data_IF_965800203041
#
_entry.id   IF_965800203041
#
_cell.length_a   1.000
_cell.length_b   1.000
_cell.length_c   1.000
_cell.angle_alpha   90.00
_cell.angle_beta   90.00
_cell.angle_gamma   90.00
#
_symmetry.space_group_name_H-M   'P 1'
#
loop_
_entity.id
_entity.type
_entity.pdbx_description
1 polymer ?
#
# COMPACT_ATOMS: atom_id res chain seq x y z
N UNK A 1 27.96 -23.39 -0.67
CA UNK A 1 28.20 -22.22 -1.87
C UNK A 1 27.57 -21.27 -0.81
N UNK A 2 27.95 -20.29 -0.58
CA UNK A 2 27.24 -19.13 0.55
C UNK A 2 26.53 -18.48 -1.17
N UNK A 3 25.52 -18.45 -0.96
CA UNK A 3 24.72 -17.28 -2.06
C UNK A 3 25.01 -16.16 -1.69
N UNK A 4 25.89 -15.30 -2.55
CA UNK A 4 25.68 -13.85 -2.53
C UNK A 4 24.37 -12.57 -2.29
N UNK A 5 24.65 -12.57 -1.25
CA UNK A 5 23.04 -11.97 -0.81
C UNK A 5 23.37 -10.50 -0.88
N UNK A 6 22.34 -9.58 -1.41
CA UNK A 6 22.34 -8.32 -1.58
C UNK A 6 21.40 -7.34 -1.04
N UNK A 7 21.53 -6.11 -0.52
CA UNK A 7 20.56 -5.67 0.18
C UNK A 7 19.41 -5.12 -1.06
N UNK A 8 18.59 -4.76 -0.86
CA UNK A 8 17.54 -4.64 -2.00
C UNK A 8 16.05 -3.65 -1.10
N UNK A 9 15.84 -3.99 0.32
CA UNK A 9 14.62 -3.08 0.92
C UNK A 9 15.30 -2.47 2.54
N UNK A 10 15.60 -1.40 2.34
CA UNK A 10 15.97 -0.26 3.27
C UNK A 10 15.23 -1.26 4.43
N UNK A 11 15.82 -0.61 5.50
CA UNK A 11 15.08 -0.60 7.12
C UNK A 11 13.98 0.08 6.81
N UNK A 12 13.43 1.44 6.50
CA UNK A 12 12.56 2.00 6.50
C UNK A 12 11.09 1.73 6.13
N UNK A 13 11.57 1.01 4.28
CA UNK A 13 10.63 0.24 3.81
C UNK A 13 10.18 -0.46 4.70
N UNK A 14 10.85 -1.55 5.39
CA UNK A 14 10.21 -3.08 5.94
C UNK A 14 9.57 -2.58 7.41
N UNK A 15 10.01 -1.63 7.43
CA UNK A 15 9.09 -0.96 9.29
C UNK A 15 7.83 -0.40 8.26
N UNK A 16 7.95 0.17 7.37
CA UNK A 16 6.80 1.07 6.91
C UNK A 16 5.75 -0.21 6.77
N UNK A 17 6.31 -1.26 5.81
CA UNK A 17 5.38 -1.99 5.53
C UNK A 17 4.52 -2.91 6.31
N UNK A 18 5.53 -3.23 7.59
CA UNK A 18 4.75 -4.20 8.66
C UNK A 18 4.02 -3.65 9.30
N UNK A 19 4.18 -2.20 9.82
CA UNK A 19 3.34 -1.24 10.29
C UNK A 19 2.50 -0.84 9.29
N UNK A 20 2.47 -0.49 8.39
CA UNK A 20 1.47 -0.64 7.48
C UNK A 20 0.22 -1.53 7.20
N UNK A 21 0.96 -2.84 7.37
CA UNK A 21 -0.20 -4.32 7.41
C UNK A 21 -0.94 -4.37 8.95
N UNK A 22 0.03 -4.17 9.69
CA UNK A 22 -0.64 -3.65 10.84
C UNK A 22 -1.96 -2.77 11.63
N UNK A 23 -1.51 -1.82 11.01
CA UNK A 23 -2.20 -0.79 11.38
C UNK A 23 -3.85 -0.89 10.72
N UNK A 24 -3.46 -1.17 9.61
CA UNK A 24 -4.96 -0.98 7.96
C UNK A 24 -5.50 -2.58 8.93
N UNK A 25 -4.79 -3.58 9.03
CA UNK A 25 -5.84 -4.78 9.81
C UNK A 25 -6.35 -3.95 11.07
N UNK A 26 -6.18 -3.27 11.86
CA UNK A 26 -6.27 -2.85 13.00
C UNK A 26 -7.70 -2.15 12.54
N UNK A 27 -7.44 -1.06 11.58
CA UNK A 27 -8.63 -0.14 11.16
C UNK A 27 -9.78 -0.83 10.15
N UNK A 28 -9.27 -1.81 10.02
CA UNK A 28 -10.57 -2.54 8.98
C UNK A 28 -11.29 -3.33 9.66
N UNK A 29 -10.75 -4.39 10.91
CA UNK A 29 -11.46 -5.35 12.24
C UNK A 29 -12.30 -4.49 13.49
N UNK A 30 -12.14 -2.71 13.06
CA UNK A 30 -12.59 -2.05 14.30
C UNK A 30 -13.60 -1.18 14.11
N UNK A 31 -14.09 -0.87 12.26
CA UNK A 31 -15.30 0.09 11.64
C UNK A 31 -15.89 -0.03 12.57
N UNK A 32 -16.53 -1.12 13.07
CA UNK A 32 -18.26 -1.36 13.08
C UNK A 32 -18.58 -0.85 14.49
N UNK A 33 -17.27 -1.43 15.34
CA UNK A 33 -17.85 -1.71 17.06
C UNK A 33 -16.71 -0.79 17.50
N UNK A 34 -15.48 -0.72 17.12
CA UNK A 34 -14.45 0.26 17.99
C UNK A 34 -13.68 1.61 17.58
N UNK A 35 -14.94 2.55 17.26
CA UNK A 35 -14.46 4.20 16.44
C UNK A 35 -13.34 4.36 16.82
N UNK A 36 -13.23 5.16 18.25
CA UNK A 36 -11.96 5.96 18.64
C UNK A 36 -10.06 4.71 18.01
N UNK A 37 -10.84 3.54 18.39
CA UNK A 37 -9.26 2.49 17.53
C UNK A 37 -9.46 3.00 16.14
N UNK A 38 -10.70 2.66 15.67
CA UNK A 38 -10.40 2.99 13.89
C UNK A 38 -9.82 4.32 13.58
N UNK A 39 -10.58 5.47 14.48
CA UNK A 39 -10.16 6.47 13.61
C UNK A 39 -8.08 6.80 13.87
N UNK A 40 -7.87 6.35 15.34
CA UNK A 40 -6.77 6.42 15.63
C UNK A 40 -5.56 5.44 14.92
N UNK A 41 -6.18 4.21 14.49
CA UNK A 41 -5.66 3.38 13.41
C UNK A 41 -5.43 4.11 11.89
N UNK A 42 -6.99 4.79 11.09
CA UNK A 42 -6.50 4.99 10.38
C UNK A 42 -5.16 6.77 10.35
N UNK A 43 -5.82 7.29 11.30
CA UNK A 43 -4.40 8.61 11.76
C UNK A 43 -2.93 7.69 11.41
N UNK A 44 -2.78 6.57 11.91
CA UNK A 44 -1.48 5.97 11.83
C UNK A 44 -1.28 5.61 10.27
N UNK A 45 -2.27 5.04 9.57
CA UNK A 45 -2.54 4.54 8.12
C UNK A 45 -1.82 5.82 7.19
N UNK A 46 -3.03 6.83 7.69
CA UNK A 46 -2.22 8.41 6.77
C UNK A 46 -1.03 8.74 6.94
N UNK A 47 -0.57 8.59 8.32
CA UNK A 47 0.87 9.42 8.80
C UNK A 47 1.95 8.46 8.00
N UNK A 48 1.96 7.19 8.42
CA UNK A 48 2.65 5.82 7.43
C UNK A 48 2.42 6.54 5.38
N UNK A 49 1.45 6.57 5.04
CA UNK A 49 1.12 6.91 3.55
C UNK A 49 1.76 7.89 3.19
N UNK A 50 2.16 9.20 4.11
CA UNK A 50 2.45 10.68 4.15
C UNK A 50 4.05 10.10 4.30
N UNK A 51 4.72 9.37 5.02
CA UNK A 51 6.19 9.25 5.32
C UNK A 51 6.69 8.15 4.15
N UNK A 52 5.88 7.11 3.39
CA UNK A 52 6.39 6.58 2.26
C UNK A 52 6.35 7.37 1.04
N UNK A 53 5.28 8.27 0.81
CA UNK A 53 5.21 9.10 -0.02
C UNK A 53 6.75 10.17 -0.18
N UNK A 54 7.05 10.86 0.88
CA UNK A 54 8.21 11.49 1.02
C UNK A 54 9.41 10.83 0.93
N UNK A 55 9.36 9.36 0.80
CA UNK A 55 10.61 8.29 1.23
C UNK A 55 10.48 7.97 -0.12
N UNK A 56 9.57 7.78 -1.05
CA UNK A 56 9.37 7.66 -2.56
C UNK A 56 10.21 8.74 -3.37
N UNK A 57 10.20 10.02 -2.72
CA UNK A 57 11.14 10.83 -3.90
C UNK A 57 12.39 11.10 -2.89
N UNK A 58 13.05 10.74 -2.14
CA UNK A 58 14.47 11.30 -1.25
C UNK A 58 15.06 9.92 -0.79
N UNK A 59 14.26 8.08 -0.71
CA UNK A 59 14.94 7.32 0.17
C UNK A 59 15.93 7.01 -0.54
N UNK A 60 16.35 5.32 -0.52
CA UNK A 60 16.96 4.41 -1.13
C UNK A 60 16.88 4.13 -3.28
N UNK A 61 17.60 3.59 -3.51
CA UNK A 61 16.99 3.29 -5.03
C UNK A 61 16.49 2.46 -5.19
N UNK A 62 16.10 1.48 -4.27
CA UNK A 62 14.63 0.33 -4.52
C UNK A 62 13.12 1.37 -4.05
N UNK A 63 13.82 2.03 -3.29
CA UNK A 63 12.22 2.95 -2.64
C UNK A 63 11.95 4.15 -3.31
N UNK A 64 12.89 4.30 -4.50
CA UNK A 64 12.44 5.75 -5.00
C UNK A 64 11.47 5.14 -6.39
N UNK A 65 9.97 5.92 -6.20
CA UNK A 65 9.08 5.80 -7.42
C UNK A 65 9.52 6.25 -9.09
N UNK A 66 10.43 6.59 -9.05
CA UNK A 66 11.25 6.80 -10.38
C UNK A 66 12.03 5.66 -11.31
N UNK A 67 12.52 4.64 -10.23
CA UNK A 67 13.15 3.57 -10.19
C UNK A 67 12.12 2.23 -10.43
N UNK A 68 11.14 2.19 -10.36
CA UNK A 68 9.91 0.88 -10.73
C UNK A 68 8.83 1.86 -11.03
N UNK A 69 8.16 3.08 -11.18
CA UNK A 69 6.94 3.20 -11.88
C UNK A 69 7.69 3.02 -13.29
N UNK A 70 6.62 2.09 -13.96
CA UNK A 70 6.99 1.93 -15.39
C UNK A 70 5.82 2.19 -16.12
N UNK A 71 6.21 2.55 -17.60
CA UNK A 71 4.76 2.60 -18.41
C UNK A 71 3.94 1.70 -18.56
N UNK A 72 2.91 1.85 -18.67
CA UNK A 72 1.83 0.99 -18.68
C UNK A 72 1.98 -0.18 -19.96
N UNK A 73 2.68 0.34 -20.71
CA UNK A 73 2.89 -0.69 -21.87
C UNK A 73 3.61 -2.07 -21.07
N UNK A 74 4.61 -1.85 -20.48
CA UNK A 74 5.70 -2.72 -19.64
C UNK A 74 4.94 -3.47 -18.72
N UNK A 75 4.17 -2.71 -17.99
CA UNK A 75 3.04 -3.55 -17.25
C UNK A 75 2.33 -4.49 -17.92
N UNK A 76 1.69 -4.25 -19.29
CA UNK A 76 1.08 -5.17 -20.13
C UNK A 76 1.82 -6.17 -20.47
N UNK A 77 3.00 -5.78 -20.94
CA UNK A 77 4.03 -6.58 -21.39
C UNK A 77 4.44 -7.59 -20.57
N UNK A 78 4.70 -7.19 -18.91
CA UNK A 78 5.50 -7.89 -18.21
C UNK A 78 3.91 -9.03 -18.01
N UNK A 79 2.78 -8.49 -17.45
CA UNK A 79 2.37 -9.46 -17.33
C UNK A 79 1.47 -10.68 -18.11
N UNK A 80 1.77 -10.51 -19.57
CA UNK A 80 1.42 -11.07 -20.63
C UNK A 80 2.90 -12.07 -20.44
N UNK A 81 3.66 -11.72 -20.03
CA UNK A 81 4.87 -12.63 -19.93
C UNK A 81 4.83 -13.81 -18.84
N UNK A 82 4.43 -12.63 -18.04
CA UNK A 82 4.16 -14.05 -16.61
C UNK A 82 2.90 -14.93 -16.56
N UNK A 83 2.31 -14.59 -17.84
CA UNK A 83 0.92 -15.48 -17.71
C UNK A 83 1.35 -16.73 -19.15
N UNK A 84 2.29 -16.34 -19.30
CA UNK A 84 3.24 -17.11 -20.27
C UNK A 84 4.73 -17.99 -19.70
N UNK A 85 4.99 -17.93 -18.50
CA UNK A 85 5.95 -18.19 -18.12
C UNK A 85 7.35 -18.02 -18.40
N UNK A 86 6.93 -16.53 -18.75
CA UNK A 86 8.31 -16.20 -19.13
C UNK A 86 8.95 -14.96 -18.69
N UNK A 87 8.28 -14.40 -18.00
CA UNK A 87 8.63 -13.00 -17.05
C UNK A 87 10.11 -13.26 -16.42
N UNK A 88 10.89 -12.36 -16.73
CA UNK A 88 12.25 -11.93 -16.15
C UNK A 88 12.23 -11.59 -14.95
N UNK A 89 13.03 -12.19 -13.66
CA UNK A 89 13.00 -12.00 -12.46
C UNK A 89 13.81 -10.07 -12.41
N UNK A 90 13.65 -9.65 -11.26
CA UNK A 90 13.60 -7.87 -10.78
C UNK A 90 14.33 -7.92 -9.87
N UNK A 91 15.57 -7.46 -9.42
CA UNK A 91 15.77 -7.19 -7.78
C UNK A 91 15.18 -6.31 -7.14
N UNK A 92 14.53 -5.44 -7.84
CA UNK A 92 13.68 -4.61 -6.92
C UNK A 92 12.23 -4.79 -7.35
N UNK A 93 11.68 -3.89 -7.46
CA UNK A 93 10.04 -4.37 -7.77
C UNK A 93 9.70 -4.52 -9.59
N UNK A 94 8.89 -5.66 -10.07
CA UNK A 94 8.85 -5.02 -11.05
C UNK A 94 7.90 -5.10 -11.49
N UNK A 95 7.42 -4.57 -13.24
CA UNK A 95 6.36 -3.40 -13.21
C UNK A 95 5.07 -3.82 -12.97
N UNK A 96 4.65 -5.28 -12.62
CA UNK A 96 3.05 -5.41 -12.15
C UNK A 96 3.19 -4.66 -10.95
N UNK A 97 4.72 -5.32 -9.80
CA UNK A 97 4.71 -4.59 -8.32
C UNK A 97 4.80 -3.58 -8.45
N UNK A 98 5.31 -2.33 -8.86
CA UNK A 98 5.50 -0.90 -8.85
C UNK A 98 3.74 -0.90 -9.09
N UNK A 99 3.29 -1.45 -10.18
CA UNK A 99 1.80 -0.86 -10.51
C UNK A 99 0.86 -0.65 -9.48
N UNK A 100 1.37 -2.21 -8.86
CA UNK A 100 0.51 -2.52 -7.16
C UNK A 100 0.29 -1.46 -6.04
N UNK A 101 2.12 -0.67 -6.42
CA UNK A 101 2.08 0.00 -4.96
C UNK A 101 1.61 1.42 -5.13
N UNK A 102 1.69 1.42 -6.59
CA UNK A 102 0.93 2.96 -6.93
C UNK A 102 -0.38 3.14 -6.46
N UNK A 103 -1.11 2.01 -6.95
CA UNK A 103 -2.47 1.87 -6.88
C UNK A 103 -3.11 1.56 -5.57
N UNK A 104 -2.59 0.82 -4.87
CA UNK A 104 -2.51 0.70 -2.85
C UNK A 104 -2.40 1.89 -2.40
N UNK A 105 -0.94 2.63 -2.94
CA UNK A 105 -0.86 3.78 -2.17
C UNK A 105 -2.23 5.25 -2.51
N UNK A 106 -2.81 4.59 -3.78
CA UNK A 106 -3.85 6.05 -3.83
C UNK A 106 -5.03 5.77 -3.36
N UNK A 107 -5.17 4.27 -3.38
CA UNK A 107 -6.40 4.01 -2.96
C UNK A 107 -6.45 4.08 -1.25
N UNK A 108 -5.50 4.51 -0.50
CA UNK A 108 -5.17 4.53 0.50
C UNK A 108 -5.20 5.56 0.97
N UNK A 109 -4.64 6.44 0.20
CA UNK A 109 -4.27 8.42 0.31
C UNK A 109 -6.19 8.77 0.75
N UNK A 110 -7.02 8.32 -0.41
CA UNK A 110 -8.52 8.47 -0.83
C UNK A 110 -9.20 7.88 0.39
N UNK A 111 -8.84 6.78 0.61
CA UNK A 111 -9.75 6.12 1.91
C UNK A 111 -8.80 7.08 3.40
N UNK A 112 -8.23 7.31 3.47
CA UNK A 112 -7.52 7.97 4.43
C UNK A 112 -8.14 9.63 4.80
N UNK A 113 -7.78 9.89 3.50
CA UNK A 113 -8.52 11.42 3.63
C UNK A 113 -10.11 11.58 3.83
N UNK A 114 -11.22 10.61 2.94
CA UNK A 114 -12.82 10.96 3.18
C UNK A 114 -12.58 10.41 4.51
N UNK A 115 -11.70 9.82 5.05
CA UNK A 115 -12.20 9.44 6.34
C UNK A 115 -11.78 10.48 7.36
N UNK A 116 -10.70 11.19 7.00
CA UNK A 116 -10.77 12.14 8.54
C UNK A 116 -11.34 13.24 7.90
N UNK A 117 -12.24 13.57 6.41
CA UNK A 117 -13.35 14.49 6.24
C UNK A 117 -14.60 14.02 7.05
N UNK A 118 -14.56 12.50 7.03
CA UNK A 118 -16.32 11.94 7.33
C UNK A 118 -16.19 12.49 8.74
N UNK A 119 -15.14 11.99 9.64
CA UNK A 119 -15.19 12.46 11.01
C UNK A 119 -15.10 13.86 11.14
N UNK A 120 -14.44 14.70 10.28
CA UNK A 120 -14.95 16.11 10.61
C UNK A 120 -15.89 16.54 10.70
N UNK A 121 -17.01 15.83 9.79
CA UNK A 121 -18.72 16.45 9.47
C UNK A 121 -19.78 15.71 10.51
N UNK A 122 -19.26 14.69 10.99
CA UNK A 122 -20.08 13.83 11.83
C UNK A 122 -19.91 14.23 12.88
N UNK A 123 -18.92 14.36 13.15
CA UNK A 123 -18.51 14.54 15.12
C UNK A 123 -17.89 15.67 15.04
N UNK A 124 -17.27 16.84 14.55
CA UNK A 124 -17.14 18.02 14.31
C UNK A 124 -15.71 18.27 14.96
N UNK A 125 -15.11 17.16 14.62
CA UNK A 125 -13.59 17.02 15.41
C UNK A 125 -12.57 16.42 14.35
N UNK A 126 -11.22 16.75 14.94
CA UNK A 126 -10.09 16.64 13.80
C UNK A 126 -9.89 17.49 13.26
N UNK A 127 -8.76 16.98 12.26
CA UNK A 127 -8.08 18.27 11.45
C UNK A 127 -8.90 19.01 10.27
N UNK A 128 -10.26 18.44 9.86
CA UNK A 128 -11.11 19.04 9.26
C UNK A 128 -12.47 19.29 9.73
N UNK A 129 -12.47 19.40 11.04
CA UNK A 129 -13.37 19.39 12.29
C UNK A 129 -14.44 21.10 11.13
N UNK A 130 -13.61 21.86 10.94
CA UNK A 130 -14.25 23.06 9.58
C UNK A 130 -15.11 22.51 9.24
N UNK A 131 -15.20 21.61 8.55
CA UNK A 131 -16.19 20.85 7.38
C UNK A 131 -17.42 20.34 8.33
N UNK A 132 -17.82 20.83 9.98
CA UNK A 132 -18.89 20.49 10.52
C UNK A 132 -20.30 21.32 9.82
N UNK A 133 -21.41 20.74 9.59
CA UNK A 133 -22.04 21.41 9.17
C UNK A 133 -22.22 21.25 7.34
N UNK A 134 -21.80 20.67 6.76
CA UNK A 134 -22.05 20.32 5.71
C UNK A 134 -23.67 19.42 5.30
N UNK A 135 -23.66 19.67 3.86
CA UNK A 135 -25.32 19.44 3.70
C UNK A 135 -25.23 17.59 3.86
N UNK A 136 -26.03 17.08 3.90
CA UNK A 136 -26.40 15.49 4.01
C UNK A 136 -25.48 14.42 2.94
N UNK A 137 -25.89 15.27 1.87
CA UNK A 137 -25.75 14.50 0.82
C UNK A 137 -24.17 15.28 0.43
N UNK A 138 -23.39 15.92 1.18
CA UNK A 138 -22.32 15.80 1.27
C UNK A 138 -21.25 14.66 2.36
N UNK A 139 -22.02 14.30 3.30
CA UNK A 139 -21.47 13.16 4.05
C UNK A 139 -21.82 11.61 3.88
N UNK A 140 -22.62 11.63 3.31
CA UNK A 140 -23.08 10.18 2.41
C UNK A 140 -22.16 9.95 1.37
N UNK A 141 -21.85 10.83 0.43
CA UNK A 141 -20.99 10.78 -0.65
C UNK A 141 -19.71 10.53 -0.12
N UNK A 142 -19.15 11.02 1.06
CA UNK A 142 -17.89 10.86 1.70
C UNK A 142 -17.54 8.98 2.30
N UNK A 143 -18.86 8.64 3.09
CA UNK A 143 -19.16 7.60 3.37
C UNK A 143 -18.68 6.96 2.53
N UNK A 144 -19.32 6.81 1.17
CA UNK A 144 -19.40 5.70 0.46
C UNK A 144 -18.26 5.99 -0.55
N UNK A 145 -17.53 7.11 -0.87
CA UNK A 145 -16.06 6.97 -0.95
C UNK A 145 -14.66 6.08 -0.26
N UNK A 146 -15.58 6.34 1.22
CA UNK A 146 -14.66 6.03 2.12
C UNK A 146 -14.40 4.56 2.30
N UNK A 147 -15.64 4.02 2.10
CA UNK A 147 -16.11 2.63 2.19
C UNK A 147 -15.55 2.05 0.82
N UNK A 148 -15.85 2.11 -0.28
CA UNK A 148 -15.36 1.57 -1.91
C UNK A 148 -14.51 1.71 -1.94
N UNK A 149 -13.41 2.56 -1.47
CA UNK A 149 -11.90 2.88 -1.73
C UNK A 149 -11.16 1.49 -0.13
N UNK A 150 -11.76 1.83 1.02
CA UNK A 150 -11.34 0.61 2.08
C UNK A 150 -11.83 -0.66 1.24
N UNK A 151 -12.48 -0.88 0.63
CA UNK A 151 -13.23 -2.30 0.28
C UNK A 151 -12.21 -2.66 -0.99
N UNK A 152 -11.98 -1.77 -1.75
CA UNK A 152 -10.56 -1.73 -2.61
C UNK A 152 -9.41 -2.15 -2.35
N UNK A 153 -9.00 -1.22 -1.70
CA UNK A 153 -7.66 -1.72 -0.49
C UNK A 153 -7.55 -2.86 -0.08
N UNK A 154 -8.67 -3.89 0.32
CA UNK A 154 -8.20 -5.08 0.86
C UNK A 154 -8.42 -5.95 -0.25
N UNK A 155 -9.37 -5.80 -1.42
CA UNK A 155 -9.19 -6.28 -2.57
C UNK A 155 -7.22 -6.27 -3.33
N UNK A 156 -7.04 -5.12 -3.43
CA UNK A 156 -5.39 -4.58 -3.37
C UNK A 156 -5.04 -5.14 -3.07
N UNK A 157 -4.91 -6.03 -1.97
CA UNK A 157 -4.44 -6.45 -0.53
C UNK A 157 -4.27 -7.92 -0.77
N UNK A 158 -5.15 -8.68 -1.57
CA UNK A 158 -5.55 -9.96 -1.84
C UNK A 158 -4.59 -10.69 -2.72
N UNK A 159 -4.73 -9.74 -4.33
CA UNK A 159 -4.11 -9.88 -5.07
C UNK A 159 -2.71 -9.43 -4.98
N UNK A 160 -2.40 -8.67 -4.30
CA UNK A 160 -0.60 -8.44 -3.95
C UNK A 160 0.21 -9.58 -3.08
N UNK A 161 -1.17 -10.35 -2.17
CA UNK A 161 -0.60 -11.03 -1.39
C UNK A 161 -0.26 -12.68 -2.45
N UNK A 162 -1.62 -12.85 -3.45
CA UNK A 162 -1.30 -14.04 -4.94
C UNK A 162 -0.50 -13.23 -5.90
N UNK A 163 0.10 -12.29 -6.07
CA UNK A 163 1.18 -11.74 -6.45
C UNK A 163 2.62 -12.25 -5.73
N UNK A 164 2.14 -12.09 -4.55
CA UNK A 164 4.01 -12.53 -4.13
C UNK A 164 3.95 -13.81 -4.05
N UNK A 165 3.17 -14.32 -3.52
CA UNK A 165 3.43 -15.95 -3.53
C UNK A 165 3.71 -16.32 -4.88
N UNK A 166 2.78 -16.04 -6.35
CA UNK A 166 3.20 -16.73 -7.21
C UNK A 166 4.63 -16.07 -7.79
N UNK A 167 4.95 -15.09 -7.80
CA UNK A 167 6.55 -14.35 -7.91
C UNK A 167 7.52 -15.09 -7.25
N UNK A 168 7.29 -15.49 -5.85
CA UNK A 168 8.24 -16.33 -4.52
C UNK A 168 8.06 -17.80 -5.30
N UNK A 169 7.67 -18.44 -5.73
CA UNK A 169 7.24 -19.84 -6.25
C UNK A 169 7.94 -19.60 -8.09
N UNK A 170 7.80 -18.82 -9.09
CA UNK A 170 7.89 -18.89 -10.18
C UNK A 170 9.85 -18.74 -9.92
N UNK A 171 10.07 -17.77 -8.96
CA UNK A 171 11.55 -17.18 -9.43
C UNK A 171 12.20 -17.80 -8.35
N UNK A 172 11.73 -18.70 -7.47
CA UNK A 172 12.07 -19.81 -6.64
C UNK A 172 13.09 -18.90 -5.43
N UNK A 173 12.15 -17.81 -4.75
CA UNK A 173 12.85 -17.06 -3.57
C UNK A 173 11.50 -16.65 -2.88
N UNK A 174 12.12 -16.46 -1.79
CA UNK A 174 11.12 -16.08 -0.87
C UNK A 174 10.55 -14.38 -0.81
N UNK A 175 9.72 -14.08 -1.28
CA UNK A 175 9.66 -12.00 -0.98
C UNK A 175 9.28 -11.80 0.36
N UNK A 176 8.33 -12.90 0.82
CA UNK A 176 8.03 -12.42 2.19
C UNK A 176 9.47 -12.30 3.54
N UNK A 177 11.04 -13.79 2.96
CA UNK A 177 11.97 -13.39 3.43
C UNK A 177 12.46 -12.35 3.47
N UNK A 178 12.57 -12.01 1.62
CA UNK A 178 12.92 -10.68 1.35
C UNK A 178 12.56 -9.34 2.21
N UNK A 179 11.42 -8.90 2.43
CA UNK A 179 10.66 -7.92 3.09
C UNK A 179 11.08 -7.70 4.60
N UNK A 180 11.19 -9.35 4.78
CA UNK A 180 12.07 -9.31 6.50
C UNK A 180 13.55 -8.87 6.95
N UNK A 181 14.35 -9.26 5.62
CA UNK A 181 15.53 -9.51 5.97
C UNK A 181 15.80 -8.07 5.50
N UNK A 182 15.60 -7.42 4.57
CA UNK A 182 15.97 -6.88 3.35
C UNK A 182 16.71 -7.09 2.67
N UNK A 183 17.04 -8.41 2.49
CA UNK A 183 17.95 -9.20 1.13
C UNK A 183 17.55 -10.05 -0.04
N UNK A 184 18.42 -10.07 -0.76
CA UNK A 184 17.93 -10.98 -1.82
C UNK A 184 18.75 -11.64 -2.63
N UNK A 185 19.02 -12.81 -3.51
CA UNK A 185 19.66 -13.26 -3.69
C UNK A 185 20.25 -12.66 -4.92
N UNK A 186 21.58 -12.24 -5.46
CA UNK A 186 22.56 -11.56 -6.01
C UNK A 186 22.03 -12.03 -7.63
#
# INVERSE_FOLDING_TARGET
MEQNEISVWDPFVRIFHWSLVLTFTIAWFSGDELEVLHINAGYAVLGLVLLRLVWGFVGTHHARFRNFVYPPAEVKGFLRDTLRQRARRYLGHNPAGGAMIILMLMSLVITTVTGVAYYGIEDGAGPLAMLAGMPEAGEEMLEDVHEFFANLTVLLVVVHVIGVIFESRFHHESLIKAMLTGRKRA
#
